data_IF_702951058790
#
_entry.id   IF_702951058790
#
_cell.length_a   1.000
_cell.length_b   1.000
_cell.length_c   1.000
_cell.angle_alpha   90.00
_cell.angle_beta   90.00
_cell.angle_gamma   90.00
#
_symmetry.space_group_name_H-M   'P 1'
#
loop_
_entity.id
_entity.type
_entity.pdbx_description
1 polymer ?
#
# COMPACT_ATOMS: atom_id res chain seq x y z
N UNK A 1 -21.86 -2.81 15.90
CA UNK A 1 -21.51 -2.86 14.52
C UNK A 1 -22.31 -2.88 13.54
N UNK A 2 -22.49 -2.63 12.59
CA UNK A 2 -23.15 -3.06 11.69
C UNK A 2 -23.22 -4.38 11.24
N UNK A 3 -24.45 -5.07 11.18
CA UNK A 3 -24.25 -6.52 11.10
C UNK A 3 -23.93 -6.59 9.36
N UNK A 4 -23.71 -8.21 9.35
CA UNK A 4 -23.86 -8.19 7.61
C UNK A 4 -24.74 -8.22 6.50
N UNK A 5 -25.85 -8.49 7.45
CA UNK A 5 -27.64 -8.23 6.94
C UNK A 5 -27.72 -7.00 6.53
N UNK A 6 -27.04 -6.00 7.46
CA UNK A 6 -27.38 -4.36 7.17
C UNK A 6 -26.60 -3.90 6.07
N UNK A 7 -25.11 -4.38 5.75
CA UNK A 7 -24.26 -4.22 5.00
C UNK A 7 -24.51 -4.89 3.77
N UNK A 8 -25.57 -6.10 3.60
CA UNK A 8 -26.10 -6.80 2.41
C UNK A 8 -27.06 -5.71 1.90
N UNK A 9 -27.87 -5.18 2.27
CA UNK A 9 -28.81 -3.99 2.08
C UNK A 9 -28.43 -3.06 1.51
N UNK A 10 -27.50 -2.41 2.03
CA UNK A 10 -26.40 -1.42 1.93
C UNK A 10 -25.66 -1.33 0.41
N UNK A 11 -24.99 -2.52 0.04
CA UNK A 11 -25.05 -3.29 -1.19
C UNK A 11 -25.61 -3.37 -2.25
N UNK A 12 -27.05 -3.69 -1.95
CA UNK A 12 -28.15 -3.59 -2.54
C UNK A 12 -28.59 -2.12 -3.24
N UNK A 13 -28.55 -1.34 -2.23
CA UNK A 13 -28.74 0.24 -2.35
C UNK A 13 -28.28 0.90 -2.89
N UNK A 14 -26.57 0.88 -2.93
CA UNK A 14 -25.56 1.19 -3.92
C UNK A 14 -25.42 0.27 -5.01
N UNK A 15 -26.04 -0.67 -5.30
CA UNK A 15 -25.90 -1.21 -6.81
C UNK A 15 -24.78 -2.05 -7.15
N UNK A 16 -24.30 -2.24 -5.60
CA UNK A 16 -22.78 -3.12 -5.64
C UNK A 16 -23.02 -4.58 -5.67
N UNK A 17 -22.09 -5.15 -6.58
CA UNK A 17 -22.49 -6.86 -6.47
C UNK A 17 -21.68 -7.27 -5.70
N UNK A 18 -22.09 -8.20 -4.90
CA UNK A 18 -21.68 -9.00 -3.30
C UNK A 18 -20.49 -10.12 -4.03
N UNK A 19 -20.48 -10.46 -5.52
CA UNK A 19 -19.18 -11.50 -5.70
C UNK A 19 -18.85 -10.15 -7.33
N UNK A 20 -17.21 -10.51 -7.22
CA UNK A 20 -16.96 -10.09 -8.41
C UNK A 20 -16.85 -11.03 -9.44
N UNK A 21 -15.83 -10.52 -10.42
CA UNK A 21 -16.31 -11.57 -11.83
C UNK A 21 -14.59 -12.58 -11.40
N UNK A 22 -13.86 -12.90 -10.34
CA UNK A 22 -12.64 -13.59 -9.75
C UNK A 22 -13.35 -14.23 -8.69
N UNK A 23 -15.06 -14.67 -8.77
CA UNK A 23 -15.34 -14.88 -7.67
C UNK A 23 -15.32 -14.22 -5.87
N UNK A 24 -14.57 -13.68 -5.75
CA UNK A 24 -14.08 -12.95 -4.56
C UNK A 24 -15.45 -12.17 -4.16
N UNK A 25 -15.81 -12.27 -2.06
CA UNK A 25 -17.05 -11.75 -1.42
C UNK A 25 -16.58 -10.61 -1.28
N UNK A 26 -17.89 -9.20 -1.48
CA UNK A 26 -17.36 -8.07 -0.63
C UNK A 26 -17.98 -8.26 0.77
N UNK A 27 -17.28 -8.26 1.57
CA UNK A 27 -17.26 -8.18 3.00
C UNK A 27 -17.39 -6.64 3.65
N UNK A 28 -17.73 -7.35 5.04
CA UNK A 28 -17.41 -6.14 6.05
C UNK A 28 -15.23 -5.43 6.16
N UNK A 29 -15.07 -6.72 5.78
CA UNK A 29 -13.18 -6.61 6.06
C UNK A 29 -12.91 -6.06 4.75
N UNK A 30 -13.62 -6.28 3.43
CA UNK A 30 -13.38 -5.69 2.49
C UNK A 30 -12.99 -4.03 2.31
N UNK A 31 -13.70 -3.02 3.47
CA UNK A 31 -13.82 -2.13 3.12
C UNK A 31 -12.46 -1.45 4.08
N UNK A 32 -12.18 -2.41 5.04
CA UNK A 32 -10.29 -2.40 5.74
C UNK A 32 -9.15 -2.33 4.57
N UNK A 33 -9.74 -3.19 3.43
CA UNK A 33 -8.46 -3.80 2.53
C UNK A 33 -8.57 -2.30 1.71
N UNK A 34 -10.32 -1.78 1.20
CA UNK A 34 -10.56 -0.40 0.74
C UNK A 34 -9.43 0.59 1.07
N UNK A 35 -9.10 0.79 2.81
CA UNK A 35 -8.60 1.42 3.19
C UNK A 35 -7.16 1.48 3.24
N UNK A 36 -7.18 0.32 3.32
CA UNK A 36 -5.00 0.08 3.45
C UNK A 36 -4.77 0.19 1.85
N UNK A 37 -5.68 0.27 0.76
CA UNK A 37 -4.87 0.55 -0.58
C UNK A 37 -4.69 2.00 -0.87
N UNK A 38 -5.78 2.47 -0.19
CA UNK A 38 -6.07 3.71 -0.73
C UNK A 38 -4.58 4.85 0.05
N UNK A 39 -4.24 4.22 1.35
CA UNK A 39 -3.23 4.71 1.85
C UNK A 39 -2.02 4.54 1.11
N UNK A 40 -1.58 3.30 0.51
CA UNK A 40 -0.70 3.05 -0.16
C UNK A 40 -0.27 3.95 -1.78
N UNK A 41 -1.44 4.00 -1.91
CA UNK A 41 -1.69 4.92 -3.15
C UNK A 41 -1.75 6.43 -3.15
N UNK A 42 -2.26 6.57 -1.76
CA UNK A 42 -1.18 8.21 -1.46
C UNK A 42 -0.12 8.26 -1.15
N UNK A 43 0.61 7.56 -1.45
CA UNK A 43 1.93 7.31 -0.99
C UNK A 43 2.57 7.43 0.47
N UNK A 44 1.62 7.21 1.40
CA UNK A 44 1.74 6.75 3.29
C UNK A 44 2.72 5.72 3.25
N UNK A 45 3.54 6.32 4.07
CA UNK A 45 4.75 5.45 4.48
C UNK A 45 4.68 4.37 5.20
N UNK A 46 4.96 3.39 4.78
CA UNK A 46 4.43 1.57 5.41
C UNK A 46 4.20 1.93 7.15
N UNK A 47 5.04 2.66 7.66
CA UNK A 47 5.01 3.06 9.06
C UNK A 47 3.71 3.46 9.32
N UNK A 48 3.48 4.86 9.11
CA UNK A 48 2.12 5.43 9.38
C UNK A 48 0.94 4.58 8.73
N UNK A 49 0.91 3.88 7.79
CA UNK A 49 -0.50 3.08 7.24
C UNK A 49 -0.57 1.99 8.63
N UNK A 50 0.57 1.41 9.03
CA UNK A 50 0.85 0.33 10.18
C UNK A 50 0.31 1.25 11.56
N UNK A 51 -0.14 1.90 11.55
CA UNK A 51 -0.43 2.70 12.87
C UNK A 51 -1.60 3.04 13.01
N UNK A 52 -1.86 3.86 11.56
CA UNK A 52 -3.79 3.93 11.29
C UNK A 52 -4.42 2.92 11.16
N UNK A 53 -4.10 1.59 10.24
CA UNK A 53 -4.65 0.18 10.54
C UNK A 53 -4.66 -0.39 11.59
N UNK A 54 -3.55 -0.07 12.66
CA UNK A 54 -3.39 -0.83 14.11
C UNK A 54 -2.81 -2.14 14.07
N UNK A 55 -2.12 -2.33 12.96
CA UNK A 55 -1.11 -3.65 12.62
C UNK A 55 -0.28 -3.56 13.64
N UNK A 56 -0.57 -5.03 14.29
CA UNK A 56 1.02 -5.40 14.97
C UNK A 56 2.16 -5.97 14.19
N UNK A 57 2.11 -6.61 13.91
CA UNK A 57 3.38 -6.76 12.82
C UNK A 57 3.14 -6.27 11.37
N UNK A 58 4.16 -5.19 10.60
CA UNK A 58 4.53 -5.01 9.49
C UNK A 58 4.01 -5.84 8.25
N UNK A 59 4.02 -7.04 8.15
CA UNK A 59 3.61 -8.23 7.58
C UNK A 59 1.75 -8.03 6.70
N UNK A 60 0.97 -7.14 8.06
CA UNK A 60 0.27 -7.22 7.66
C UNK A 60 -0.41 -6.44 6.75
N UNK A 61 0.18 -5.02 6.88
CA UNK A 61 0.20 -4.13 5.99
C UNK A 61 0.86 -4.55 4.57
N UNK A 62 2.18 -5.13 4.48
CA UNK A 62 2.58 -5.13 3.73
C UNK A 62 2.18 -5.92 2.70
N UNK A 63 2.02 -7.52 2.88
CA UNK A 63 1.60 -8.54 2.35
C UNK A 63 -0.17 -8.24 1.94
N UNK A 64 -0.93 -7.38 1.72
CA UNK A 64 -2.04 -7.20 1.55
C UNK A 64 -2.35 -5.84 0.72
N UNK A 65 -1.71 -4.56 0.77
CA UNK A 65 -2.46 -3.59 0.40
C UNK A 65 -1.47 -2.94 -0.94
N UNK A 66 0.01 -3.42 -0.97
CA UNK A 66 0.54 -2.99 -2.19
C UNK A 66 0.46 -3.64 -3.25
N UNK A 67 -0.25 -3.30 -3.81
CA UNK A 67 -0.26 -3.95 -5.70
C UNK A 67 1.12 -3.84 -5.95
N UNK A 68 2.11 -4.28 -6.45
CA UNK A 68 3.21 -3.83 -6.86
C UNK A 68 3.37 -2.98 -8.25
N UNK A 69 1.99 -3.04 -8.36
CA UNK A 69 2.24 -1.58 -9.43
C UNK A 69 2.41 -0.71 -9.23
N UNK A 70 1.81 -0.01 -7.87
CA UNK A 70 1.76 1.11 -7.39
C UNK A 70 3.01 1.59 -6.97
N UNK A 71 4.12 0.47 -6.84
CA UNK A 71 5.29 1.04 -6.40
C UNK A 71 6.35 1.42 -7.41
N UNK A 72 6.35 2.39 -7.45
CA UNK A 72 7.50 3.45 -8.55
C UNK A 72 8.64 3.38 -8.15
N UNK A 73 9.37 1.98 -8.70
CA UNK A 73 10.53 1.77 -8.30
C UNK A 73 11.18 2.57 -9.12
N UNK A 74 11.25 3.31 -10.05
CA UNK A 74 12.30 4.08 -10.72
C UNK A 74 12.61 5.06 -10.07
N UNK A 75 11.41 6.21 -9.82
CA UNK A 75 11.79 7.08 -8.60
C UNK A 75 12.24 6.57 -7.77
N UNK A 76 12.18 5.39 -6.87
CA UNK A 76 12.58 5.66 -5.52
C UNK A 76 15.01 5.19 -6.09
N UNK A 77 14.96 4.87 -6.84
CA UNK A 77 16.03 4.36 -7.52
C UNK A 77 16.98 5.97 -8.14
N UNK A 78 16.06 6.64 -8.68
CA UNK A 78 17.01 7.93 -9.53
C UNK A 78 16.75 9.14 -7.96
N UNK A 79 15.88 8.72 -7.01
CA UNK A 79 15.80 9.69 -5.58
C UNK A 79 17.08 8.96 -4.64
N UNK A 80 17.88 8.32 -5.22
CA UNK A 80 19.07 7.24 -4.05
C UNK A 80 20.00 8.80 -4.32
N UNK A 81 20.87 9.00 -3.63
CA UNK A 81 22.16 9.84 -3.76
C UNK A 81 23.45 9.41 -4.48
N UNK A 82 23.77 9.92 -5.24
CA UNK A 82 24.48 9.61 -6.21
C UNK A 82 25.93 9.48 -5.61
N UNK A 83 27.06 8.16 -4.91
CA UNK A 83 27.87 7.23 -4.22
C UNK A 83 28.45 7.53 -5.48
N UNK A 84 29.38 8.54 -5.82
CA UNK A 84 30.39 8.71 -6.60
C UNK A 84 31.34 9.80 -5.83
N UNK A 85 32.71 9.20 -5.30
CA UNK A 85 33.58 9.74 -4.60
C UNK A 85 34.68 10.71 -5.68
N UNK A 86 34.57 11.86 -5.06
CA UNK A 86 35.96 12.17 -5.59
C UNK A 86 37.16 11.41 -5.09
N UNK A 87 38.05 11.61 -6.73
CA UNK A 87 39.05 10.34 -6.81
C UNK A 87 40.01 12.06 -6.53
N UNK A 88 40.39 12.40 -4.93
CA UNK A 88 41.59 12.90 -4.70
C UNK A 88 42.30 12.85 -5.95
N UNK A 89 42.61 13.72 -6.10
CA UNK A 89 43.79 13.63 -7.01
C UNK A 89 45.18 13.70 -6.21
N UNK A 90 45.40 12.31 -5.70
CA UNK A 90 46.39 12.32 -4.80
C UNK A 90 48.00 12.72 -5.92
N UNK A 91 48.66 13.49 -5.01
CA UNK A 91 49.83 13.55 -5.86
C UNK A 91 50.68 12.09 -6.32
N UNK A 92 51.12 12.75 -7.66
CA UNK A 92 52.29 12.06 -8.24
C UNK A 92 53.00 12.33 -9.22
N UNK A 93 53.97 13.35 -8.97
CA UNK A 93 55.08 12.84 -8.22
C UNK A 93 56.23 13.22 -9.82
N UNK A 94 57.07 14.38 -9.60
CA UNK A 94 58.26 14.39 -10.23
C UNK A 94 58.45 15.93 -10.48
#
# INVERSE_FOLDING_TARGET
MPTIRVFGADLQAAGIPKYDNRGRVVDIHALRHTFGTHLSAAGVHPRTAMAAMRHSRIELTMNLYTDPVLLDVAEAVEAMPRFGGKREAAAAGA
#
